data_IF_264029625473
#
_entry.id   IF_264029625473
#
_cell.length_a   1.000
_cell.length_b   1.000
_cell.length_c   1.000
_cell.angle_alpha   90.00
_cell.angle_beta   90.00
_cell.angle_gamma   90.00
#
_symmetry.space_group_name_H-M   'P 1'
#
loop_
_entity.id
_entity.type
_entity.pdbx_description
1 polymer ?
#
# COMPACT_ATOMS: atom_id res chain seq x y z
N UNK A 1 19.95 16.95 29.42
CA UNK A 1 20.25 16.09 28.23
C UNK A 1 19.44 14.92 28.19
N UNK A 2 19.97 14.29 29.62
CA UNK A 2 19.00 12.61 29.39
C UNK A 2 17.38 13.05 28.70
N UNK A 3 16.81 13.87 29.27
CA UNK A 3 15.44 13.97 29.01
C UNK A 3 14.68 14.33 27.23
N UNK A 4 16.27 14.82 26.53
CA UNK A 4 16.29 14.78 25.11
C UNK A 4 16.52 13.62 24.02
N UNK A 5 17.40 12.78 25.01
CA UNK A 5 17.72 11.12 24.51
C UNK A 5 16.57 10.25 24.55
N UNK A 6 15.60 10.42 25.49
CA UNK A 6 14.64 9.60 25.65
C UNK A 6 13.66 9.62 24.43
N UNK A 7 13.12 11.02 24.03
CA UNK A 7 12.62 11.50 23.57
C UNK A 7 12.60 11.33 22.06
N UNK A 8 13.93 11.39 21.71
CA UNK A 8 14.43 11.62 20.40
C UNK A 8 14.29 9.71 20.16
N UNK A 9 14.53 8.52 21.29
CA UNK A 9 14.66 7.32 21.19
C UNK A 9 13.03 6.88 20.77
N UNK A 10 11.65 7.61 21.78
CA UNK A 10 10.49 7.59 21.42
C UNK A 10 10.17 7.74 19.96
N UNK A 11 10.28 8.64 19.55
CA UNK A 11 9.95 8.81 18.47
C UNK A 11 10.25 8.19 16.64
N UNK A 12 11.48 7.50 16.88
CA UNK A 12 12.71 7.02 16.66
C UNK A 12 11.65 5.63 16.08
N UNK A 13 11.59 4.56 17.60
CA UNK A 13 10.71 3.56 17.50
C UNK A 13 9.43 3.64 16.95
N UNK A 14 8.46 4.61 17.11
CA UNK A 14 7.40 4.88 16.97
C UNK A 14 6.83 5.03 15.32
N UNK A 15 8.13 5.80 14.53
CA UNK A 15 8.26 5.71 12.72
C UNK A 15 8.77 4.00 12.55
N UNK A 16 9.60 3.47 12.91
CA UNK A 16 9.92 2.12 12.54
C UNK A 16 8.87 1.16 12.99
N UNK A 17 8.09 1.39 13.62
CA UNK A 17 6.78 0.89 14.09
C UNK A 17 5.64 1.22 13.05
N UNK A 18 5.58 2.17 12.59
CA UNK A 18 4.55 2.46 11.89
C UNK A 18 4.93 2.13 10.16
N UNK A 19 6.08 2.33 9.98
CA UNK A 19 6.88 1.53 9.03
C UNK A 19 6.70 -0.07 8.63
N UNK A 20 6.69 -0.60 9.82
CA UNK A 20 6.86 -2.07 10.05
C UNK A 20 4.88 -2.05 9.57
N UNK A 21 4.54 -2.05 10.38
CA UNK A 21 3.07 -1.95 10.11
C UNK A 21 2.65 -1.30 8.91
N UNK A 22 2.71 -0.72 8.48
CA UNK A 22 2.29 -0.21 6.68
C UNK A 22 3.16 -1.09 6.03
N UNK A 23 4.28 -1.78 5.81
CA UNK A 23 4.71 -2.77 5.10
C UNK A 23 3.98 -4.30 5.31
N UNK A 24 4.12 -4.62 6.36
CA UNK A 24 2.59 -5.47 6.71
C UNK A 24 1.05 -5.63 5.84
N UNK A 25 1.13 -4.08 6.25
CA UNK A 25 -0.56 -3.79 5.57
C UNK A 25 -0.54 -3.85 3.64
N UNK A 26 1.08 -3.30 3.65
CA UNK A 26 1.51 -3.94 1.60
C UNK A 26 1.26 -4.67 1.46
N UNK A 27 2.01 -6.02 2.14
CA UNK A 27 2.04 -7.32 1.92
C UNK A 27 0.43 -7.68 1.88
N UNK A 28 -0.35 -7.45 2.90
CA UNK A 28 -1.67 -7.74 2.68
C UNK A 28 -2.22 -7.41 1.78
N UNK A 29 -2.00 -6.35 1.26
CA UNK A 29 -2.79 -5.64 -0.19
C UNK A 29 -2.59 -6.51 -1.49
N UNK A 30 -1.06 -6.89 -1.30
CA UNK A 30 -0.15 -7.70 -2.45
C UNK A 30 -0.62 -8.94 -2.53
N UNK A 31 -1.23 -9.97 -1.62
CA UNK A 31 -1.59 -10.94 -1.50
C UNK A 31 -3.03 -11.02 -2.04
N UNK A 32 -4.16 -10.02 -1.24
CA UNK A 32 -5.71 -9.97 -1.69
C UNK A 32 -5.57 -9.22 -3.20
N UNK A 33 -4.21 -8.43 -3.77
CA UNK A 33 -4.39 -8.34 -5.37
C UNK A 33 -4.14 -9.33 -5.94
N UNK A 34 -3.75 -10.35 -5.59
CA UNK A 34 -3.31 -11.30 -6.23
C UNK A 34 -3.93 -12.69 -6.67
N UNK A 35 -4.81 -12.65 -5.34
CA UNK A 35 -6.51 -13.28 -5.13
C UNK A 35 -7.41 -13.15 -6.29
N UNK A 36 -7.68 -11.46 -6.09
CA UNK A 36 -8.24 -11.05 -7.43
C UNK A 36 -8.24 -11.20 -8.35
N UNK A 37 -6.83 -11.03 -8.88
CA UNK A 37 -6.32 -11.18 -10.20
C UNK A 37 -6.25 -12.87 -10.87
N UNK A 38 -7.02 -13.47 -10.14
CA UNK A 38 -6.53 -14.78 -10.15
C UNK A 38 -5.27 -15.48 -10.35
N UNK A 39 -4.30 -14.83 -9.81
CA UNK A 39 -2.90 -15.49 -9.75
C UNK A 39 -2.91 -16.32 -8.40
N UNK A 40 -3.43 -17.38 -8.78
CA UNK A 40 -3.54 -18.92 -7.95
C UNK A 40 -2.09 -19.35 -8.28
N UNK A 41 -1.21 -18.77 -7.62
CA UNK A 41 0.00 -20.02 -7.52
C UNK A 41 -0.86 -21.20 -6.68
N UNK A 42 -1.59 -22.04 -7.50
CA UNK A 42 -1.67 -23.17 -7.43
C UNK A 42 -0.37 -23.59 -7.29
N UNK A 43 0.11 -23.88 -6.05
CA UNK A 43 0.86 -25.34 -5.72
C UNK A 43 -0.12 -26.19 -6.43
N UNK A 44 0.82 -26.64 -7.36
CA UNK A 44 0.81 -28.08 -8.42
C UNK A 44 0.16 -28.79 -7.26
N UNK A 45 -0.92 -29.27 -6.95
CA UNK A 45 -1.31 -30.51 -6.51
C UNK A 45 -0.58 -31.30 -7.67
N UNK A 46 0.56 -31.65 -6.79
CA UNK A 46 1.39 -33.01 -7.79
C UNK A 46 0.03 -34.50 -7.13
N UNK A 47 -0.78 -34.05 -8.05
CA UNK A 47 -1.93 -35.36 -8.10
C UNK A 47 -1.33 -36.22 -9.08
N UNK A 48 -0.30 -37.26 -8.15
CA UNK A 48 -0.26 -38.23 -8.71
C UNK A 48 -0.87 -38.88 -9.17
N UNK A 49 -1.04 -38.90 -10.27
CA UNK A 49 -2.03 -39.31 -11.73
C UNK A 49 -0.82 -40.71 -11.69
N UNK A 50 -0.92 -41.47 -11.30
CA UNK A 50 -0.48 -43.05 -11.27
C UNK A 50 -1.12 -43.95 -11.93
N UNK A 51 -2.83 -43.77 -12.02
CA UNK A 51 -3.29 -44.29 -12.84
C UNK A 51 -4.84 -43.90 -13.80
N UNK A 52 -4.27 -42.68 -14.73
CA UNK A 52 -5.14 -42.19 -15.72
C UNK A 52 -5.01 -43.03 -16.91
N UNK A 53 -4.59 -44.41 -17.48
CA UNK A 53 -5.10 -44.92 -19.13
C UNK A 53 -6.41 -44.06 -19.27
N UNK A 54 -5.95 -44.04 -20.36
CA UNK A 54 -7.45 -43.71 -21.31
C UNK A 54 -8.48 -42.53 -20.91
N UNK A 55 -7.85 -41.49 -21.13
CA UNK A 55 -8.63 -40.04 -21.11
C UNK A 55 -7.72 -38.74 -21.71
N UNK A 56 -7.51 -38.95 -23.32
CA UNK A 56 -6.91 -37.66 -24.15
C UNK A 56 -7.29 -36.33 -23.86
N UNK A 57 -8.12 -35.78 -22.47
CA UNK A 57 -8.59 -34.47 -22.39
C UNK A 57 -7.13 -33.88 -22.84
N UNK A 58 -6.53 -33.14 -23.29
CA UNK A 58 -5.67 -31.87 -23.51
C UNK A 58 -6.18 -31.08 -22.01
N UNK A 59 -5.21 -31.28 -21.00
CA UNK A 59 -5.10 -30.12 -19.93
C UNK A 59 -4.26 -29.07 -20.31
N UNK A 60 -5.26 -28.29 -20.49
CA UNK A 60 -5.48 -27.07 -20.76
C UNK A 60 -4.27 -26.72 -19.80
N UNK A 61 -3.51 -26.22 -19.30
CA UNK A 61 -2.62 -25.52 -18.93
C UNK A 61 -2.82 -23.96 -18.84
N UNK A 62 -3.69 -23.73 -17.82
CA UNK A 62 -4.28 -22.29 -17.73
C UNK A 62 -2.50 -21.63 -18.05
N UNK A 63 -2.68 -20.85 -18.66
CA UNK A 63 -1.26 -20.09 -18.42
C UNK A 63 -1.34 -18.65 -17.54
N UNK A 64 -1.47 -19.20 -16.08
CA UNK A 64 -1.35 -18.63 -15.29
C UNK A 64 -0.93 -16.71 -15.11
N UNK A 65 -1.97 -16.31 -15.04
CA UNK A 65 -1.09 -14.78 -14.64
C UNK A 65 0.33 -14.74 -13.47
N UNK A 66 1.00 -14.53 -13.97
CA UNK A 66 1.94 -14.91 -13.04
C UNK A 66 1.91 -14.05 -11.69
N UNK A 67 2.53 -14.44 -10.12
CA UNK A 67 2.13 -13.31 -9.29
C UNK A 67 2.85 -12.06 -9.01
N UNK A 68 2.27 -11.09 -8.52
CA UNK A 68 3.14 -9.90 -8.01
C UNK A 68 3.64 -10.61 -7.01
N UNK A 69 5.15 -10.55 -7.06
CA UNK A 69 6.61 -11.24 -5.68
C UNK A 69 5.87 -10.17 -4.83
N UNK A 70 5.88 -10.84 -3.34
CA UNK A 70 5.61 -10.11 -1.96
C UNK A 70 6.81 -9.03 -1.72
N UNK A 71 6.77 -7.42 -1.64
CA UNK A 71 8.46 -7.42 -0.70
C UNK A 71 8.14 -8.43 0.34
N UNK A 72 9.57 -8.16 0.78
CA UNK A 72 10.19 -8.59 1.84
C UNK A 72 9.98 -7.17 2.69
N UNK A 73 10.09 -7.74 4.11
CA UNK A 73 9.63 -6.68 5.25
C UNK A 73 10.75 -5.21 4.95
N UNK A 74 11.69 -5.22 4.59
CA UNK A 74 12.62 -4.40 5.03
C UNK A 74 12.51 -3.38 3.83
N UNK A 75 12.18 -3.94 2.28
CA UNK A 75 11.67 -3.94 0.78
C UNK A 75 10.36 -3.04 0.79
N UNK A 76 9.60 -3.52 1.77
CA UNK A 76 8.23 -2.86 1.68
C UNK A 76 8.32 -1.41 2.60
N UNK A 77 8.89 -1.43 3.86
CA UNK A 77 9.43 -0.31 4.55
C UNK A 77 9.95 0.65 3.83
N UNK A 78 10.81 0.54 2.80
CA UNK A 78 11.45 1.54 1.69
C UNK A 78 10.36 1.75 1.07
N UNK A 79 9.76 1.32 0.48
CA UNK A 79 8.57 1.29 -0.55
C UNK A 79 7.77 2.42 0.05
N UNK A 80 7.12 2.15 1.37
CA UNK A 80 6.74 2.87 2.01
C UNK A 80 7.16 4.33 2.48
N UNK A 81 8.33 4.40 2.72
CA UNK A 81 9.00 5.51 3.39
C UNK A 81 9.12 6.20 1.93
N UNK A 82 9.23 5.72 0.99
CA UNK A 82 9.48 6.56 -0.52
C UNK A 82 8.17 7.27 -0.98
N UNK A 83 7.68 6.10 -0.29
CA UNK A 83 5.82 6.82 -1.00
C UNK A 83 5.23 7.71 0.20
N UNK A 84 5.71 7.83 1.22
CA UNK A 84 5.32 8.74 2.33
C UNK A 84 5.86 9.72 2.13
N UNK A 85 7.30 9.74 1.95
CA UNK A 85 8.29 10.88 1.50
C UNK A 85 7.73 12.05 0.12
N UNK A 86 7.68 11.16 -0.81
CA UNK A 86 7.03 11.77 -2.35
C UNK A 86 5.33 12.44 -1.56
N UNK A 87 4.65 12.28 -1.00
CA UNK A 87 3.41 11.84 -0.52
C UNK A 87 3.35 13.65 0.47
N UNK A 88 4.79 13.59 1.13
CA UNK A 88 4.72 14.39 1.70
C UNK A 88 5.78 15.87 1.07
N UNK A 89 6.10 15.54 0.16
CA UNK A 89 6.78 16.65 -0.83
C UNK A 89 5.56 17.28 -1.22
N UNK A 90 4.89 16.44 -1.99
CA UNK A 90 3.62 16.32 -2.85
C UNK A 90 2.42 17.62 -1.92
N UNK A 91 2.07 17.09 -0.69
CA UNK A 91 1.33 18.24 0.57
C UNK A 91 2.24 19.08 0.79
N UNK A 92 3.36 19.41 0.65
CA UNK A 92 4.03 21.04 1.16
C UNK A 92 4.16 21.70 -0.65
N UNK A 93 4.21 20.97 -1.41
CA UNK A 93 4.25 21.59 -3.04
C UNK A 93 2.94 22.29 -3.14
N UNK A 94 1.69 21.18 -2.88
CA UNK A 94 0.57 22.21 -2.65
C UNK A 94 -0.52 23.12 -2.14
N UNK A 95 0.53 22.83 -0.83
CA UNK A 95 -0.03 23.75 0.70
C UNK A 95 0.80 25.04 -0.04
N UNK A 96 1.94 25.28 -0.57
CA UNK A 96 2.63 26.50 -0.41
C UNK A 96 1.53 27.17 -1.65
N UNK A 97 1.53 26.48 -2.79
CA UNK A 97 0.36 26.75 -4.16
C UNK A 97 -0.96 27.10 -3.25
N UNK A 98 -1.42 26.58 -2.65
CA UNK A 98 -2.94 26.43 -2.62
C UNK A 98 -2.92 28.02 -1.42
N UNK A 99 -2.23 27.77 -0.39
CA UNK A 99 -2.44 28.39 0.59
C UNK A 99 -1.87 30.06 0.50
N UNK A 100 -0.53 30.01 0.02
CA UNK A 100 -0.03 31.39 -0.31
C UNK A 100 -0.53 31.92 -1.81
N UNK A 101 -0.96 30.84 -2.63
CA UNK A 101 -1.39 31.37 -3.95
C UNK A 101 -3.20 31.75 -3.90
N UNK A 102 -3.90 31.52 -2.89
CA UNK A 102 -5.49 31.45 -2.85
C UNK A 102 -5.73 32.35 -1.27
N UNK A 103 -5.11 33.14 -0.56
CA UNK A 103 -5.29 32.99 0.70
C UNK A 103 -6.27 32.30 1.52
N UNK A 104 -6.36 31.01 1.19
CA UNK A 104 -7.35 30.11 1.34
C UNK A 104 -6.82 28.95 3.05
N UNK A 105 -6.55 29.35 3.58
CA UNK A 105 -5.90 28.95 5.01
C UNK A 105 -7.30 28.67 6.13
N UNK A 106 -7.97 29.17 5.65
CA UNK A 106 -9.39 29.01 7.09
C UNK A 106 -10.36 27.91 6.00
N UNK A 107 -9.71 27.79 4.71
CA UNK A 107 -11.16 27.10 4.15
C UNK A 107 -11.46 26.01 3.92
N UNK A 108 -11.54 25.00 4.81
CA UNK A 108 -11.72 23.50 4.39
C UNK A 108 -11.94 23.13 3.10
N UNK A 109 -12.92 23.73 1.79
CA UNK A 109 -12.85 23.12 0.71
C UNK A 109 -11.20 23.25 0.22
N UNK A 110 -11.12 23.81 0.04
CA UNK A 110 -9.75 24.11 -0.42
C UNK A 110 -8.38 23.62 0.12
N UNK A 111 -8.87 23.04 1.67
CA UNK A 111 -7.83 21.83 2.57
C UNK A 111 -8.00 20.80 2.28
N UNK A 112 -9.72 20.41 2.10
CA UNK A 112 -10.41 18.86 1.53
C UNK A 112 -9.59 19.07 -0.06
N UNK A 113 -9.73 19.48 -1.00
CA UNK A 113 -8.35 19.62 -2.18
C UNK A 113 -7.48 19.30 -2.09
N UNK A 114 -6.45 19.85 -1.42
CA UNK A 114 -5.13 19.72 -1.03
C UNK A 114 -5.00 18.37 -0.68
N UNK A 115 -5.72 17.80 0.24
CA UNK A 115 -5.45 16.55 0.57
C UNK A 115 -5.83 15.17 -0.78
N UNK A 116 -7.25 15.57 -1.28
CA UNK A 116 -7.16 14.72 -2.18
C UNK A 116 -6.34 14.93 -3.50
N UNK A 117 -6.21 15.86 -3.70
CA UNK A 117 -4.77 15.86 -5.16
C UNK A 117 -3.52 15.35 -4.57
N UNK A 118 -3.17 15.73 -3.10
CA UNK A 118 -1.64 14.97 -2.25
C UNK A 118 -2.48 13.51 -2.46
N UNK A 119 -3.54 13.07 -2.02
CA UNK A 119 -3.54 11.28 -2.33
C UNK A 119 -3.82 10.83 -3.17
N UNK A 120 -4.15 11.43 -4.79
CA UNK A 120 -4.06 11.02 -5.98
C UNK A 120 -1.89 11.15 -6.31
N UNK A 121 -1.33 12.01 -5.75
CA UNK A 121 -0.34 12.01 -5.77
C UNK A 121 0.42 10.94 -5.05
N UNK A 122 0.55 10.76 -3.73
CA UNK A 122 0.74 9.60 -3.37
C UNK A 122 0.28 8.26 -3.63
N UNK A 123 -1.06 8.33 -4.68
CA UNK A 123 -1.66 6.76 -4.75
C UNK A 123 0.09 6.54 -6.36
N UNK A 124 -0.33 7.47 -7.39
CA UNK A 124 0.62 7.46 -8.31
C UNK A 124 2.16 7.41 -8.01
N UNK A 125 2.85 7.98 -6.98
CA UNK A 125 4.11 7.66 -6.68
C UNK A 125 3.85 5.79 -5.80
N UNK A 126 2.99 5.67 -5.58
CA UNK A 126 3.15 3.51 -4.72
C UNK A 126 2.97 3.44 -5.74
N UNK A 127 1.92 3.56 -6.68
CA UNK A 127 2.17 2.47 -8.31
C UNK A 127 3.30 2.76 -8.95
N UNK A 128 4.16 3.69 -9.63
CA UNK A 128 5.71 3.96 -9.61
C UNK A 128 6.38 3.26 -9.43
N UNK A 129 6.25 3.11 -7.66
CA UNK A 129 7.19 2.90 -7.00
C UNK A 129 7.47 0.92 -6.63
N UNK A 130 6.19 0.90 -7.13
CA UNK A 130 5.75 -0.52 -6.90
C UNK A 130 6.14 -1.30 -8.10
N UNK A 131 6.05 -0.84 -9.39
CA UNK A 131 6.10 -0.92 -10.74
C UNK A 131 8.01 -1.12 -11.12
N UNK A 132 8.61 -0.25 -10.52
CA UNK A 132 9.77 0.01 -10.34
C UNK A 132 10.81 -1.13 -9.83
N UNK A 133 9.73 -1.25 -8.27
CA UNK A 133 10.75 -2.26 -7.10
C UNK A 133 10.87 -2.95 -7.53
N UNK A 134 9.64 -3.81 -8.12
CA UNK A 134 8.60 -5.46 -7.93
C UNK A 134 8.50 -5.39 -9.58
N UNK A 135 9.34 -6.88 -10.21
CA UNK A 135 8.87 -7.20 -11.80
C UNK A 135 7.47 -7.78 -11.80
N UNK A 136 6.90 -6.37 -11.79
CA UNK A 136 5.55 -5.98 -12.17
C UNK A 136 5.25 -5.02 -13.13
N UNK A 137 3.99 -5.12 -13.67
CA UNK A 137 3.14 -4.58 -14.62
C UNK A 137 2.18 -3.26 -13.84
N UNK A 138 2.22 -1.97 -14.67
CA UNK A 138 1.81 -1.19 -13.89
C UNK A 138 0.26 -1.23 -13.73
N UNK A 139 -0.43 -2.08 -14.49
CA UNK A 139 -1.91 -2.12 -13.88
C UNK A 139 -1.89 -2.97 -12.58
N UNK A 140 -1.04 -4.01 -12.44
CA UNK A 140 -1.08 -4.98 -11.15
C UNK A 140 -0.52 -4.14 -10.17
N UNK A 141 0.45 -3.16 -10.17
CA UNK A 141 0.87 -2.65 -9.54
C UNK A 141 0.00 -1.59 -8.71
N UNK A 142 -0.71 -1.07 -9.87
CA UNK A 142 -2.03 -0.15 -9.54
C UNK A 142 -3.38 -0.75 -8.48
N UNK A 143 -3.31 -2.25 -9.06
CA UNK A 143 -4.30 -3.05 -8.33
C UNK A 143 -3.88 -3.07 -7.08
N UNK A 144 -2.75 -3.30 -6.54
CA UNK A 144 -1.82 -3.28 -5.05
C UNK A 144 -2.34 -2.63 -4.54
N UNK A 145 -1.78 -1.27 -5.41
CA UNK A 145 -1.85 0.20 -4.47
C UNK A 145 -3.21 0.44 -3.87
N UNK A 146 -4.09 -0.08 -4.64
CA UNK A 146 -5.90 0.24 -4.59
C UNK A 146 -5.70 -0.69 -2.89
N UNK A 147 -5.71 -1.72 -3.27
CA UNK A 147 -6.42 -2.36 -1.91
C UNK A 147 -5.35 -1.35 -0.70
N UNK A 148 -4.17 -1.48 -0.92
CA UNK A 148 -3.31 -0.99 0.33
C UNK A 148 -4.04 0.69 0.71
N UNK A 149 -4.77 1.27 -0.08
CA UNK A 149 -5.45 2.60 -0.06
C UNK A 149 -6.66 1.94 0.73
N UNK A 150 -6.97 1.15 0.36
CA UNK A 150 -8.48 0.85 1.01
C UNK A 150 -8.27 -0.05 1.98
N UNK A 151 -7.38 -0.76 2.77
CA UNK A 151 -7.00 -1.55 3.68
C UNK A 151 -6.52 -0.07 4.52
N UNK A 152 -5.74 0.94 3.98
CA UNK A 152 -5.60 2.14 5.20
C UNK A 152 -6.56 2.85 5.46
N UNK A 153 -7.80 3.18 4.50
CA UNK A 153 -8.93 4.00 4.96
C UNK A 153 -9.68 2.95 6.13
N UNK A 154 -10.06 1.79 5.06
CA UNK A 154 -10.37 0.85 6.83
C UNK A 154 -9.92 0.86 7.92
N UNK A 155 -8.79 0.97 8.35
CA UNK A 155 -8.16 0.69 9.45
C UNK A 155 -8.40 2.05 9.96
N UNK A 156 -7.89 3.22 9.31
CA UNK A 156 -8.35 4.88 9.89
C UNK A 156 -9.74 5.01 10.08
N UNK A 157 -10.74 4.37 9.12
CA UNK A 157 -12.22 4.12 9.75
C UNK A 157 -12.79 3.28 11.14
N UNK A 158 -11.95 2.70 11.32
CA UNK A 158 -11.84 2.06 12.29
C UNK A 158 -11.51 2.65 14.06
N UNK A 159 -10.21 2.95 13.63
CA UNK A 159 -9.64 4.05 14.38
C UNK A 159 -10.77 5.08 15.42
N UNK A 160 -10.81 5.57 13.92
CA UNK A 160 -11.68 6.92 14.00
C UNK A 160 -12.92 6.35 14.66
N UNK A 161 -13.66 5.47 14.68
CA UNK A 161 -14.81 4.74 15.29
C UNK A 161 -14.54 4.27 16.52
N UNK A 162 -13.40 3.76 17.03
CA UNK A 162 -13.18 3.57 18.30
C UNK A 162 -12.84 4.42 19.13
N UNK A 163 -12.40 5.76 18.60
CA UNK A 163 -11.94 6.74 19.24
C UNK A 163 -13.28 7.67 19.69
N UNK A 164 -14.63 7.51 19.10
CA UNK A 164 -15.73 7.86 18.91
C UNK A 164 -16.41 7.28 19.84
N UNK A 165 -16.44 6.18 20.60
CA UNK A 165 -16.66 4.99 21.28
C UNK A 165 -16.37 5.46 22.57
N UNK A 166 -14.65 5.86 22.63
CA UNK A 166 -14.34 5.78 23.76
C UNK A 166 -14.62 7.16 24.47
N UNK A 167 -14.50 8.03 23.86
CA UNK A 167 -14.12 9.70 23.99
C UNK A 167 -16.02 10.09 24.12
N UNK A 168 -17.02 9.22 23.36
CA UNK A 168 -18.53 9.98 23.71
C UNK A 168 -19.34 9.22 24.44
#
# INVERSE_FOLDING_TARGET
>A
MLCAGVGMLVSFGAVLLALFVAAALLRAAVAVANRVAGSNLTETVVGWEWDSADDEDEVRVAVGVPPIPEPGVARGMVIVFLAAAANAVALYALGVVVFEGFDAYDDWTAQALVYALAALVGFAALVGLLAAMLPTTVRRAALAALFAYLLLLALAALVAGLVAVVLG
#
